data_IF_430938882243
#
_entry.id   IF_430938882243
#
_cell.length_a   1.000
_cell.length_b   1.000
_cell.length_c   1.000
_cell.angle_alpha   90.00
_cell.angle_beta   90.00
_cell.angle_gamma   90.00
#
_symmetry.space_group_name_H-M   'P 1'
#
loop_
_entity.id
_entity.type
_entity.pdbx_description
1 polymer ?
#
# COMPACT_ATOMS: atom_id res chain seq x y z
N UNK A 1 48.45 27.53 0.41
CA UNK A 1 47.12 27.74 1.08
C UNK A 1 47.19 27.14 2.28
N UNK A 2 46.46 27.83 3.29
CA UNK A 2 46.13 26.88 4.14
C UNK A 2 44.80 25.86 4.06
N UNK A 3 45.14 24.95 4.57
CA UNK A 3 43.99 23.77 4.08
C UNK A 3 43.81 23.37 5.20
N UNK A 4 42.62 22.95 5.79
CA UNK A 4 41.96 21.72 6.93
C UNK A 4 41.39 20.55 6.43
N UNK A 5 41.22 19.50 7.26
CA UNK A 5 40.51 18.34 7.26
C UNK A 5 40.04 18.33 8.07
N UNK A 6 38.49 17.84 8.56
CA UNK A 6 37.24 17.91 9.17
C UNK A 6 37.12 16.00 8.70
N UNK A 7 36.93 15.52 9.57
CA UNK A 7 36.37 13.88 10.08
C UNK A 7 34.91 14.37 10.66
N UNK A 8 33.94 13.51 10.60
CA UNK A 8 33.07 13.33 10.63
C UNK A 8 32.60 11.71 10.43
N UNK A 9 31.56 11.08 11.69
CA UNK A 9 31.08 9.98 11.91
C UNK A 9 30.02 9.41 10.22
N UNK A 10 29.95 8.60 9.67
CA UNK A 10 28.83 7.99 8.50
C UNK A 10 27.49 8.95 8.51
N UNK A 11 27.31 8.51 10.28
CA UNK A 11 25.51 8.86 10.78
C UNK A 11 25.43 10.19 9.94
N UNK A 12 26.00 11.57 10.37
CA UNK A 12 25.98 12.48 10.07
C UNK A 12 25.80 13.15 8.40
N UNK A 13 26.00 11.76 7.75
CA UNK A 13 26.26 12.28 6.63
C UNK A 13 25.24 13.43 5.73
N UNK A 14 24.12 12.80 6.08
CA UNK A 14 22.89 14.19 5.70
C UNK A 14 23.46 15.76 6.16
N UNK A 15 24.11 16.09 7.35
CA UNK A 15 24.30 17.50 7.13
C UNK A 15 25.57 17.99 6.18
N UNK A 16 26.36 17.01 6.03
CA UNK A 16 27.32 17.70 4.92
C UNK A 16 26.44 18.65 3.66
N UNK A 17 25.00 17.98 3.48
CA UNK A 17 24.10 18.43 2.57
C UNK A 17 24.11 20.24 2.66
N UNK A 18 24.04 20.76 4.06
CA UNK A 18 23.65 22.15 4.31
C UNK A 18 25.20 22.89 4.05
N UNK A 19 26.41 22.22 3.24
CA UNK A 19 27.54 23.32 3.26
C UNK A 19 27.82 22.62 1.60
N UNK A 20 27.19 21.81 1.11
CA UNK A 20 26.81 21.47 -0.50
C UNK A 20 27.08 22.52 -1.00
N UNK A 21 26.87 23.54 -1.02
CA UNK A 21 27.00 24.64 -2.24
C UNK A 21 28.19 25.73 -2.07
N UNK A 22 29.21 25.30 -0.38
CA UNK A 22 30.35 25.84 -0.10
C UNK A 22 31.36 25.60 -1.17
N UNK A 23 31.95 26.74 -1.72
CA UNK A 23 33.07 25.95 -2.90
C UNK A 23 34.43 25.81 -2.11
N UNK A 24 35.32 25.05 -2.83
CA UNK A 24 36.64 24.60 -2.25
C UNK A 24 36.83 23.64 -1.40
N UNK A 25 35.42 23.17 -1.31
CA UNK A 25 35.35 22.00 -0.30
C UNK A 25 35.13 20.32 -1.15
N UNK A 26 36.09 19.84 -0.28
CA UNK A 26 35.66 17.89 -1.16
C UNK A 26 35.72 16.91 0.21
N UNK A 27 35.16 16.02 -0.41
CA UNK A 27 34.72 15.28 0.55
C UNK A 27 35.12 13.67 0.23
N UNK A 28 35.88 12.83 1.01
CA UNK A 28 36.12 11.52 0.57
C UNK A 28 35.66 10.73 2.10
N UNK A 29 34.95 9.55 0.94
CA UNK A 29 34.38 8.25 2.46
C UNK A 29 35.72 7.29 2.79
N UNK A 30 36.24 7.02 4.00
CA UNK A 30 36.93 5.69 4.48
C UNK A 30 35.84 5.18 5.41
N UNK A 31 36.08 3.94 5.20
CA UNK A 31 35.09 3.27 6.30
C UNK A 31 33.72 3.87 6.68
N UNK A 32 34.03 3.82 7.98
CA UNK A 32 32.78 4.69 8.41
C UNK A 32 32.83 5.90 9.04
N UNK A 33 33.84 6.81 8.54
CA UNK A 33 33.92 8.20 8.83
C UNK A 33 34.24 8.40 7.23
N UNK A 34 33.65 10.24 7.75
CA UNK A 34 33.48 11.06 5.89
C UNK A 34 34.64 11.99 6.51
N UNK A 35 35.71 12.33 5.66
CA UNK A 35 36.52 13.07 5.46
C UNK A 35 36.11 14.69 4.71
N UNK A 36 36.24 15.46 5.18
CA UNK A 36 36.32 16.63 4.60
C UNK A 36 37.80 17.66 4.43
N UNK A 37 37.84 18.19 3.22
CA UNK A 37 39.10 18.90 2.72
C UNK A 37 38.87 20.06 2.37
N UNK A 38 39.45 21.57 2.93
CA UNK A 38 38.95 22.36 2.54
C UNK A 38 39.91 23.53 2.34
N UNK A 39 39.26 25.04 2.77
CA UNK A 39 39.55 26.30 3.01
C UNK A 39 40.00 26.25 4.60
N UNK A 40 40.82 27.20 5.25
CA UNK A 40 41.05 27.32 6.53
C UNK A 40 40.06 28.56 7.26
N UNK A 41 39.80 29.66 6.03
CA UNK A 41 38.99 30.15 5.59
C UNK A 41 38.12 30.61 5.28
N UNK A 42 36.53 30.34 5.40
CA UNK A 42 35.41 30.17 4.98
C UNK A 42 35.18 31.57 4.57
N UNK A 43 35.69 32.65 5.11
CA UNK A 43 34.14 34.17 4.98
C UNK A 43 33.01 33.80 5.21
N UNK A 44 32.05 33.97 4.90
CA UNK A 44 30.31 34.19 5.15
C UNK A 44 30.43 32.76 5.33
N UNK A 45 30.85 31.95 4.98
CA UNK A 45 30.52 30.07 4.85
C UNK A 45 30.60 29.38 6.08
N UNK A 46 31.54 30.14 6.95
CA UNK A 46 32.61 29.51 8.38
C UNK A 46 31.72 29.22 9.80
N UNK A 47 29.99 29.67 9.26
CA UNK A 47 28.95 29.05 10.46
C UNK A 47 28.49 27.64 10.06
N UNK A 48 28.61 27.75 8.83
CA UNK A 48 28.19 26.79 8.23
C UNK A 48 29.09 25.47 8.43
N UNK A 49 30.30 25.76 8.08
CA UNK A 49 31.08 24.45 8.97
C UNK A 49 31.48 24.13 10.01
N UNK A 50 31.23 25.51 10.95
CA UNK A 50 31.21 25.35 12.46
C UNK A 50 29.95 24.79 12.76
N UNK A 51 28.87 24.44 12.06
CA UNK A 51 27.85 24.04 12.87
C UNK A 51 27.70 22.11 12.64
N UNK A 52 29.16 21.70 11.73
CA UNK A 52 29.16 20.34 11.62
C UNK A 52 29.65 19.44 12.87
N UNK A 53 28.67 18.19 12.97
CA UNK A 53 28.96 17.47 14.20
C UNK A 53 30.63 17.02 14.17
N UNK A 54 31.97 17.84 13.92
CA UNK A 54 33.36 17.38 13.70
C UNK A 54 33.93 16.27 14.96
N UNK A 55 34.30 14.90 14.56
CA UNK A 55 34.86 14.14 15.46
C UNK A 55 36.10 14.73 15.24
N UNK A 56 36.93 15.43 14.41
CA UNK A 56 38.39 15.88 14.74
C UNK A 56 38.51 16.55 13.45
N UNK A 57 39.59 18.13 13.76
CA UNK A 57 39.63 18.99 13.13
C UNK A 57 41.36 19.22 13.24
N UNK A 58 41.97 19.24 11.46
CA UNK A 58 43.40 18.76 11.56
C UNK A 58 43.80 20.03 10.36
N UNK A 59 44.74 21.04 10.58
CA UNK A 59 45.49 21.71 9.60
C UNK A 59 46.63 21.10 8.74
N UNK A 60 46.49 21.81 7.37
CA UNK A 60 47.48 20.50 6.80
C UNK A 60 48.43 21.40 6.36
N UNK A 61 49.37 21.33 5.73
CA UNK A 61 50.67 21.66 5.27
C UNK A 61 50.94 21.38 3.84
N UNK A 62 51.91 22.06 3.42
CA UNK A 62 52.12 21.54 1.64
C UNK A 62 52.43 20.47 1.46
N UNK A 63 52.75 19.34 2.99
CA UNK A 63 53.10 18.10 2.31
C UNK A 63 52.05 16.79 2.98
N UNK A 64 50.85 17.46 3.34
CA UNK A 64 49.17 17.22 3.56
C UNK A 64 49.89 15.82 4.95
N UNK A 65 50.54 16.81 5.94
CA UNK A 65 50.67 15.95 7.22
C UNK A 65 49.55 16.95 8.17
N UNK A 66 48.68 15.96 8.84
CA UNK A 66 47.74 16.72 9.93
C UNK A 66 48.47 16.76 10.87
N UNK A 67 48.42 18.16 11.21
CA UNK A 67 48.39 18.99 12.60
C UNK A 67 46.35 19.01 13.47
N UNK A 68 46.66 18.17 14.45
CA UNK A 68 45.25 18.63 15.67
C UNK A 68 45.25 20.25 15.92
N UNK A 69 44.45 20.52 16.04
CA UNK A 69 44.05 22.37 16.20
C UNK A 69 44.61 22.43 17.36
N UNK A 70 45.10 23.71 17.03
CA UNK A 70 46.19 24.26 18.40
C UNK A 70 47.18 23.67 18.54
N UNK A 71 47.84 22.24 17.59
CA UNK A 71 48.83 21.53 18.25
C UNK A 71 50.00 21.93 16.96
N UNK A 72 51.32 22.36 16.79
CA UNK A 72 52.68 22.30 15.71
C UNK A 72 53.51 20.84 16.01
N UNK A 73 52.77 20.14 16.15
CA UNK A 73 53.30 18.77 16.05
C UNK A 73 52.08 17.78 15.32
N UNK A 74 52.93 17.48 14.13
CA UNK A 74 52.08 16.51 12.86
C UNK A 74 51.62 14.55 13.73
N UNK A 75 50.67 14.50 13.76
CA UNK A 75 50.03 12.92 14.00
C UNK A 75 49.98 11.81 12.88
N UNK A 76 50.14 12.48 11.77
CA UNK A 76 50.06 11.63 10.62
C UNK A 76 50.29 12.28 9.35
N UNK A 77 50.23 11.21 8.61
CA UNK A 77 50.15 12.02 7.35
C UNK A 77 48.74 11.70 6.59
N UNK A 78 48.23 12.81 5.83
CA UNK A 78 47.00 12.01 5.04
C UNK A 78 46.98 11.35 3.94
N UNK A 79 46.25 10.17 3.81
CA UNK A 79 46.96 9.40 3.11
C UNK A 79 45.87 9.88 1.61
N UNK A 80 46.69 9.11 0.18
CA UNK A 80 45.86 9.25 -1.07
C UNK A 80 44.47 9.06 -0.76
N UNK A 81 43.40 9.73 -1.10
CA UNK A 81 42.24 8.99 -0.83
C UNK A 81 41.53 9.43 -2.45
N UNK A 82 40.24 9.17 -2.13
CA UNK A 82 40.11 9.80 -4.09
C UNK A 82 38.78 10.63 -3.38
N UNK A 83 39.21 12.39 -3.16
CA UNK A 83 38.65 13.38 -3.33
C UNK A 83 37.28 13.68 -4.27
N UNK A 84 36.50 13.70 -3.69
CA UNK A 84 35.02 14.02 -4.74
C UNK A 84 34.75 15.18 -4.17
N UNK A 85 34.38 16.03 -5.04
CA UNK A 85 33.66 17.61 -5.05
C UNK A 85 32.08 17.02 -3.72
N UNK A 86 31.79 18.12 -3.27
CA UNK A 86 30.64 17.88 -2.21
C UNK A 86 29.34 17.68 -3.29
N UNK A 87 29.43 18.05 -4.04
CA UNK A 87 28.12 17.80 -5.50
C UNK A 87 28.09 15.96 -6.24
N UNK A 88 29.56 15.73 -6.20
CA UNK A 88 29.57 14.54 -6.40
C UNK A 88 29.79 13.45 -5.03
N UNK A 89 29.85 13.95 -4.75
CA UNK A 89 30.15 12.99 -3.19
C UNK A 89 28.49 12.88 -2.94
N UNK A 90 27.53 14.01 -2.91
CA UNK A 90 26.46 13.88 -2.71
C UNK A 90 25.65 14.20 -4.01
N UNK A 91 25.28 13.04 -4.70
CA UNK A 91 24.27 13.87 -6.07
C UNK A 91 23.29 13.85 -5.43
N UNK A 92 22.73 15.27 -6.16
CA UNK A 92 21.18 15.48 -5.89
C UNK A 92 20.25 14.66 -7.21
N UNK A 93 19.32 13.94 -6.28
CA UNK A 93 18.38 13.14 -6.93
C UNK A 93 17.57 14.04 -6.89
N UNK A 94 17.09 14.13 -8.00
CA UNK A 94 15.68 14.98 -8.13
C UNK A 94 14.40 13.80 -7.49
N UNK A 95 13.55 14.68 -7.00
CA UNK A 95 12.55 13.38 -6.43
C UNK A 95 11.91 13.55 -8.01
N UNK A 96 11.60 12.11 -9.02
CA UNK A 96 10.99 12.41 -10.24
C UNK A 96 9.32 13.00 -9.73
N UNK A 97 9.08 14.08 -10.32
CA UNK A 97 8.20 14.80 -10.56
C UNK A 97 6.82 13.52 -10.62
N UNK A 98 6.61 13.29 -9.63
CA UNK A 98 5.01 12.45 -9.46
C UNK A 98 4.10 13.65 -10.53
N UNK A 99 3.98 13.35 -11.43
CA UNK A 99 2.51 13.81 -12.27
C UNK A 99 1.39 13.79 -11.27
N UNK A 100 0.59 15.04 -11.21
CA UNK A 100 -0.40 15.45 -10.01
C UNK A 100 -1.09 13.92 -10.44
N UNK A 101 -1.69 13.60 -9.99
CA UNK A 101 -2.46 12.41 -9.95
C UNK A 101 -3.47 12.13 -10.95
N UNK A 102 -3.37 11.51 -12.02
CA UNK A 102 -4.51 11.64 -13.18
C UNK A 102 -4.83 9.92 -12.68
N UNK A 103 -5.77 10.50 -11.87
CA UNK A 103 -6.89 9.84 -11.57
C UNK A 103 -6.87 8.91 -12.52
N UNK A 104 -6.43 7.68 -12.84
CA UNK A 104 -6.75 6.84 -13.85
C UNK A 104 -7.92 6.55 -13.92
N UNK A 105 -8.72 6.70 -15.48
CA UNK A 105 -10.10 6.70 -15.16
C UNK A 105 -10.79 5.45 -14.56
N UNK A 106 -11.62 5.77 -14.04
CA UNK A 106 -12.46 4.90 -13.10
C UNK A 106 -12.97 4.00 -14.37
N UNK A 107 -12.87 2.55 -14.12
CA UNK A 107 -13.44 1.08 -15.55
C UNK A 107 -14.51 1.47 -15.23
N UNK A 108 -15.66 1.64 -15.45
CA UNK A 108 -16.92 0.99 -14.65
C UNK A 108 -17.10 -0.34 -15.09
N UNK A 109 -17.23 -0.96 -14.19
CA UNK A 109 -17.81 -2.39 -13.89
C UNK A 109 -19.02 -2.58 -14.57
N UNK A 110 -19.11 -3.35 -15.75
CA UNK A 110 -19.95 -2.92 -16.94
C UNK A 110 -20.47 -4.65 -16.79
N UNK A 111 -21.96 -5.19 -16.69
CA UNK A 111 -22.73 -6.36 -16.74
C UNK A 111 -23.46 -6.35 -17.86
N UNK A 112 -23.33 -7.52 -19.05
CA UNK A 112 -23.97 -7.88 -20.02
C UNK A 112 -24.69 -8.57 -19.85
N UNK A 113 -26.13 -8.65 -20.72
CA UNK A 113 -26.60 -10.12 -20.77
C UNK A 113 -25.83 -11.25 -21.74
N UNK A 114 -25.68 -12.33 -20.52
CA UNK A 114 -24.87 -13.63 -21.51
C UNK A 114 -25.69 -15.03 -21.76
N UNK A 115 -25.42 -15.08 -22.91
CA UNK A 115 -25.99 -16.37 -23.32
C UNK A 115 -25.37 -17.63 -22.95
N UNK A 116 -24.11 -17.78 -21.88
CA UNK A 116 -23.93 -18.61 -21.10
C UNK A 116 -25.04 -19.47 -20.17
N UNK A 117 -25.08 -20.62 -20.03
CA UNK A 117 -26.07 -20.62 -18.50
C UNK A 117 -25.05 -21.31 -17.50
N UNK A 118 -25.31 -20.24 -16.60
CA UNK A 118 -24.65 -20.75 -14.83
C UNK A 118 -25.32 -21.24 -13.98
N UNK A 119 -24.94 -22.41 -13.01
CA UNK A 119 -25.43 -22.79 -12.06
C UNK A 119 -25.85 -22.05 -10.91
N UNK A 120 -27.39 -21.80 -10.90
CA UNK A 120 -28.04 -20.46 -9.50
C UNK A 120 -27.08 -21.11 -8.45
N UNK A 121 -26.45 -20.26 -7.70
CA UNK A 121 -25.65 -20.43 -6.40
C UNK A 121 -26.31 -19.35 -5.07
N UNK A 122 -27.25 -18.45 -5.95
CA UNK A 122 -27.94 -17.53 -4.38
C UNK A 122 -28.97 -17.09 -4.85
N UNK A 123 -30.05 -17.16 -4.03
CA UNK A 123 -31.25 -16.34 -4.57
C UNK A 123 -31.50 -15.31 -3.01
N UNK A 124 -31.71 -14.16 -3.99
CA UNK A 124 -32.21 -12.56 -3.42
C UNK A 124 -33.77 -13.10 -3.39
N UNK A 125 -34.38 -13.23 -2.33
CA UNK A 125 -36.02 -12.73 -1.85
C UNK A 125 -36.16 -11.77 -0.99
N UNK A 126 -37.62 -11.35 -0.92
CA UNK A 126 -37.95 -11.01 0.47
C UNK A 126 -38.20 -11.75 1.90
N UNK A 127 -38.32 -11.28 2.80
CA UNK A 127 -38.43 -11.94 4.00
C UNK A 127 -39.60 -12.51 4.46
N UNK A 128 -40.60 -11.75 3.94
CA UNK A 128 -42.31 -12.72 4.23
C UNK A 128 -42.20 -13.71 3.17
N UNK A 129 -41.83 -13.81 1.83
CA UNK A 129 -41.66 -14.93 0.78
C UNK A 129 -40.60 -16.17 1.68
N UNK A 130 -39.60 -15.95 2.22
CA UNK A 130 -38.90 -17.09 2.41
C UNK A 130 -39.29 -17.66 3.82
N UNK A 131 -40.06 -16.60 4.77
CA UNK A 131 -40.68 -16.92 6.04
C UNK A 131 -41.69 -18.43 5.96
N UNK A 132 -42.57 -17.64 4.98
CA UNK A 132 -43.42 -18.89 4.21
C UNK A 132 -43.03 -20.27 3.97
N UNK A 133 -41.87 -20.16 3.30
CA UNK A 133 -40.99 -21.01 2.69
C UNK A 133 -40.55 -21.90 3.99
N UNK A 134 -39.84 -21.46 4.95
CA UNK A 134 -39.43 -21.90 6.07
C UNK A 134 -40.46 -22.40 7.09
N UNK A 135 -41.68 -21.91 6.92
CA UNK A 135 -42.63 -22.73 7.57
C UNK A 135 -43.43 -23.95 7.37
N UNK A 136 -43.09 -24.00 5.97
CA UNK A 136 -43.52 -25.49 5.04
C UNK A 136 -42.63 -26.06 4.32
N UNK A 137 -41.44 -26.05 4.55
CA UNK A 137 -40.32 -26.53 3.86
C UNK A 137 -39.79 -27.70 5.04
N UNK A 138 -39.84 -29.28 4.30
CA UNK A 138 -38.57 -30.17 4.64
C UNK A 138 -37.61 -30.31 5.75
N UNK A 139 -37.39 -30.61 6.77
CA UNK A 139 -36.36 -30.07 7.80
C UNK A 139 -35.08 -30.15 7.01
N UNK A 140 -34.93 -31.40 6.17
CA UNK A 140 -33.56 -31.91 5.65
C UNK A 140 -33.15 -31.06 4.29
N UNK A 141 -33.95 -30.65 3.52
CA UNK A 141 -33.87 -29.34 2.54
C UNK A 141 -33.25 -28.01 3.40
N UNK A 142 -33.90 -27.44 4.68
CA UNK A 142 -33.63 -26.48 5.25
C UNK A 142 -31.71 -26.88 5.78
N UNK A 143 -31.66 -27.68 6.13
CA UNK A 143 -30.30 -27.81 6.70
C UNK A 143 -28.92 -27.53 5.70
N UNK A 144 -29.71 -27.82 4.29
CA UNK A 144 -28.89 -27.07 3.19
C UNK A 144 -28.61 -25.57 3.11
N UNK A 145 -29.32 -25.06 3.90
CA UNK A 145 -29.89 -23.53 3.49
C UNK A 145 -28.79 -22.50 4.86
N UNK A 146 -28.32 -21.74 4.06
CA UNK A 146 -27.93 -20.42 4.74
C UNK A 146 -28.62 -19.31 3.96
N UNK A 147 -28.89 -18.29 5.64
CA UNK A 147 -29.34 -17.26 5.16
C UNK A 147 -28.84 -16.12 5.77
N UNK A 148 -28.96 -14.64 5.04
CA UNK A 148 -28.70 -13.30 5.80
C UNK A 148 -29.98 -12.33 5.45
N UNK A 149 -30.25 -11.62 6.42
CA UNK A 149 -31.53 -10.91 5.95
C UNK A 149 -30.68 -9.25 6.11
N UNK A 150 -31.06 -8.43 5.44
CA UNK A 150 -30.42 -7.19 5.51
C UNK A 150 -31.73 -6.22 6.03
N UNK A 151 -31.28 -5.35 6.66
CA UNK A 151 -32.26 -4.07 7.40
C UNK A 151 -33.27 -3.79 6.47
N UNK A 152 -33.64 -4.20 5.28
CA UNK A 152 -34.56 -3.35 4.00
C UNK A 152 -35.67 -5.12 3.90
N UNK A 153 -35.30 -6.07 4.94
CA UNK A 153 -36.31 -7.14 4.89
C UNK A 153 -35.90 -7.53 3.47
N UNK A 154 -35.08 -7.88 2.87
CA UNK A 154 -34.15 -8.76 1.72
C UNK A 154 -33.38 -9.70 2.48
N UNK A 155 -33.73 -11.04 1.99
CA UNK A 155 -33.04 -12.26 1.94
C UNK A 155 -32.14 -12.72 1.36
N UNK A 156 -31.12 -13.14 1.69
CA UNK A 156 -29.99 -13.59 0.13
C UNK A 156 -30.09 -15.17 0.87
N UNK A 157 -30.07 -15.94 0.21
CA UNK A 157 -29.96 -17.67 0.53
C UNK A 157 -28.95 -17.61 -0.18
N UNK A 158 -28.48 -19.11 0.22
CA UNK A 158 -27.17 -19.62 -0.19
C UNK A 158 -27.65 -21.51 0.16
N UNK A 159 -27.18 -22.33 -0.99
CA UNK A 159 -27.11 -23.72 -0.80
C UNK A 159 -28.00 -24.86 -1.65
N UNK A 160 -27.72 -25.86 -1.59
CA UNK A 160 -28.31 -26.43 -2.94
C UNK A 160 -29.10 -27.58 -2.66
N UNK A 161 -30.46 -27.83 -3.06
CA UNK A 161 -31.40 -26.93 -4.05
C UNK A 161 -31.50 -25.77 -3.40
N UNK A 162 -31.77 -24.39 -4.29
CA UNK A 162 -32.29 -23.18 -3.45
C UNK A 162 -33.62 -23.58 -3.97
N UNK A 163 -34.50 -22.62 -2.77
CA UNK A 163 -36.06 -22.93 -2.59
C UNK A 163 -36.21 -22.67 -3.67
N UNK A 164 -37.96 -22.50 -4.04
CA UNK A 164 -38.34 -22.64 -5.64
C UNK A 164 -39.06 -21.75 -5.01
N UNK A 165 -38.89 -20.18 -4.39
CA UNK A 165 -39.64 -19.24 -4.36
C UNK A 165 -39.39 -18.16 -5.30
N UNK A 166 -40.05 -17.08 -5.06
CA UNK A 166 -39.85 -15.72 -6.45
C UNK A 166 -38.69 -15.36 -5.80
N UNK A 167 -38.29 -14.48 -6.80
CA UNK A 167 -36.67 -13.90 -6.27
C UNK A 167 -35.21 -13.69 -7.34
N UNK A 168 -34.73 -13.28 -7.17
CA UNK A 168 -33.47 -12.71 -8.06
C UNK A 168 -32.27 -13.66 -7.81
N UNK A 169 -31.98 -14.81 -8.68
CA UNK A 169 -30.50 -15.76 -8.59
C UNK A 169 -29.67 -15.08 -8.80
N UNK A 170 -27.99 -15.33 -8.48
CA UNK A 170 -27.24 -15.56 -8.74
C UNK A 170 -26.34 -16.25 -8.92
N UNK A 171 -25.30 -16.20 -10.18
CA UNK A 171 -24.17 -17.02 -10.16
C UNK A 171 -22.71 -16.83 -9.71
N UNK A 172 -21.87 -17.88 -8.94
CA UNK A 172 -21.25 -17.60 -8.25
C UNK A 172 -19.45 -17.69 -9.08
N UNK A 173 -18.29 -16.34 -9.68
CA UNK A 173 -17.73 -16.47 -10.11
C UNK A 173 -16.62 -16.08 -8.71
N UNK A 174 -15.25 -17.15 -8.31
CA UNK A 174 -15.02 -17.09 -7.18
C UNK A 174 -15.80 -16.67 -5.44
N UNK A 175 -15.31 -15.31 -5.33
CA UNK A 175 -16.38 -14.76 -4.04
C UNK A 175 -17.35 -13.58 -4.95
N UNK A 176 -17.21 -13.37 -6.19
CA UNK A 176 -18.28 -12.64 -6.25
C UNK A 176 -19.73 -13.51 -6.96
N UNK A 177 -21.03 -12.73 -6.19
CA UNK A 177 -22.37 -12.90 -7.35
C UNK A 177 -22.44 -12.26 -8.04
N UNK A 178 -22.96 -12.59 -9.15
CA UNK A 178 -23.50 -12.22 -10.32
C UNK A 178 -24.97 -12.43 -10.55
N UNK A 179 -25.95 -11.56 -11.16
CA UNK A 179 -26.78 -11.98 -11.13
C UNK A 179 -27.20 -13.07 -12.50
N UNK A 180 -28.04 -13.63 -12.17
CA UNK A 180 -27.98 -14.91 -13.37
C UNK A 180 -29.01 -14.32 -14.44
N UNK A 181 -27.76 -14.74 -16.01
CA UNK A 181 -28.10 -14.55 -16.74
C UNK A 181 -26.96 -13.30 -17.63
N UNK A 182 -26.16 -12.50 -16.66
CA UNK A 182 -25.19 -11.53 -16.96
C UNK A 182 -23.90 -12.30 -16.45
N UNK A 183 -22.91 -11.54 -17.36
CA UNK A 183 -21.33 -11.83 -17.14
C UNK A 183 -20.83 -10.78 -17.28
N UNK A 184 -19.70 -10.55 -16.84
CA UNK A 184 -18.96 -9.13 -16.03
C UNK A 184 -18.63 -8.54 -18.26
N UNK A 185 -18.54 -7.65 -18.87
CA UNK A 185 -17.64 -7.28 -19.82
C UNK A 185 -16.86 -5.95 -19.41
N UNK A 186 -15.49 -6.75 -19.89
CA UNK A 186 -14.97 -8.03 -20.89
C UNK A 186 -15.19 -9.29 -19.96
N UNK A 187 -15.32 -10.39 -20.28
CA UNK A 187 -15.64 -11.52 -19.13
C UNK A 187 -14.38 -11.70 -18.77
N UNK A 188 -12.71 -11.24 -18.59
CA UNK A 188 -12.07 -11.70 -17.73
C UNK A 188 -11.84 -10.20 -16.48
N UNK A 189 -12.96 -9.43 -16.92
CA UNK A 189 -12.75 -8.33 -15.46
C UNK A 189 -13.41 -9.28 -14.79
N UNK A 190 -14.34 -10.79 -14.32
CA UNK A 190 -14.38 -11.27 -13.45
C UNK A 190 -13.14 -12.22 -12.38
N UNK A 191 -12.24 -12.46 -13.02
CA UNK A 191 -11.03 -12.56 -12.96
C UNK A 191 -10.39 -11.35 -12.19
N UNK A 192 -9.78 -10.55 -12.31
CA UNK A 192 -9.54 -9.08 -11.94
C UNK A 192 -10.12 -8.87 -10.85
N UNK A 193 -11.33 -8.59 -10.82
CA UNK A 193 -12.16 -8.37 -9.77
C UNK A 193 -12.22 -9.01 -8.19
N UNK A 194 -11.52 -10.58 -8.74
CA UNK A 194 -11.35 -11.51 -7.55
C UNK A 194 -10.12 -11.38 -7.30
N UNK A 195 -9.23 -10.57 -7.71
CA UNK A 195 -7.84 -10.68 -7.50
C UNK A 195 -7.68 -9.27 -7.03
N UNK A 196 -8.33 -8.19 -7.23
CA UNK A 196 -8.05 -6.96 -6.32
C UNK A 196 -8.97 -6.75 -5.01
N UNK A 197 -9.97 -7.47 -5.17
CA UNK A 197 -11.12 -7.33 -4.09
C UNK A 197 -11.27 -7.89 -3.26
N UNK A 198 -9.89 -8.85 -3.16
CA UNK A 198 -9.86 -9.60 -2.47
C UNK A 198 -10.05 -9.16 -0.68
N UNK A 199 -10.94 -9.56 -0.02
CA UNK A 199 -11.60 -8.54 0.98
C UNK A 199 -10.90 -9.63 2.38
N UNK A 200 -10.75 -8.72 3.33
CA UNK A 200 -9.87 -9.23 4.90
C UNK A 200 -10.43 -9.73 5.59
N UNK A 201 -11.71 -9.87 5.08
CA UNK A 201 -12.70 -10.81 5.80
C UNK A 201 -13.34 -11.51 5.18
N UNK A 202 -13.42 -13.54 5.17
CA UNK A 202 -14.14 -14.34 3.91
C UNK A 202 -15.80 -13.45 3.62
N UNK A 203 -16.21 -12.74 2.49
CA UNK A 203 -17.02 -12.21 2.23
C UNK A 203 -17.75 -12.35 0.49
N UNK A 204 -18.76 -12.25 0.68
CA UNK A 204 -19.67 -12.68 -0.88
C UNK A 204 -19.51 -11.11 -1.49
N UNK A 205 -19.47 -10.60 -2.46
CA UNK A 205 -19.39 -9.49 -3.18
C UNK A 205 -20.47 -9.43 -4.27
N UNK A 206 -22.07 -9.16 -3.72
CA UNK A 206 -23.12 -8.87 -4.42
C UNK A 206 -23.15 -8.25 -5.68
N UNK A 207 -23.19 -8.28 -7.10
CA UNK A 207 -23.25 -7.19 -7.85
C UNK A 207 -24.86 -7.26 -8.58
N UNK A 208 -25.37 -5.95 -8.67
CA UNK A 208 -26.60 -5.42 -9.01
C UNK A 208 -26.29 -5.36 -10.70
N UNK A 209 -27.51 -5.42 -11.46
CA UNK A 209 -27.14 -5.38 -12.94
C UNK A 209 -26.48 -3.94 -13.50
N UNK A 210 -26.73 -2.80 -12.40
CA UNK A 210 -26.19 -1.69 -12.76
C UNK A 210 -24.55 -2.05 -12.35
N UNK A 211 -23.87 -2.74 -12.22
CA UNK A 211 -22.20 -2.80 -11.56
C UNK A 211 -22.30 -2.18 -9.93
N UNK A 212 -23.16 -2.25 -9.53
CA UNK A 212 -22.49 -1.95 -7.91
C UNK A 212 -22.96 -3.19 -7.53
N UNK A 213 -21.66 -2.78 -6.05
CA UNK A 213 -21.71 -3.91 -5.45
C UNK A 213 -21.84 -3.43 -3.56
N UNK A 214 -22.25 -5.12 -3.23
CA UNK A 214 -22.33 -4.98 -1.55
C UNK A 214 -21.65 -6.10 -1.18
N UNK A 215 -21.17 -5.85 -0.19
CA UNK A 215 -20.09 -7.11 0.45
C UNK A 215 -21.17 -7.43 1.55
N UNK A 216 -21.38 -8.87 1.88
CA UNK A 216 -21.68 -9.76 2.77
C UNK A 216 -20.56 -10.42 3.84
N UNK A 217 -20.47 -10.54 4.49
CA UNK A 217 -19.57 -11.11 5.43
C UNK A 217 -20.08 -12.73 5.49
N UNK A 218 -19.31 -13.81 5.33
CA UNK A 218 -19.63 -15.12 5.67
C UNK A 218 -20.10 -15.34 7.00
N UNK A 219 -19.77 -14.95 7.95
CA UNK A 219 -19.90 -15.05 9.04
C UNK A 219 -21.34 -14.34 9.49
N UNK A 220 -22.04 -13.74 8.50
CA UNK A 220 -23.47 -13.21 8.64
C UNK A 220 -24.30 -13.86 8.57
N UNK A 221 -24.05 -15.34 7.69
CA UNK A 221 -25.57 -16.12 7.27
C UNK A 221 -25.67 -17.13 8.55
N UNK A 222 -26.59 -17.31 8.97
CA UNK A 222 -27.56 -18.25 9.69
C UNK A 222 -28.17 -19.55 8.83
N UNK A 223 -28.29 -20.22 9.66
CA UNK A 223 -28.71 -21.88 9.24
C UNK A 223 -30.15 -21.39 9.26
N UNK A 224 -30.60 -22.33 7.94
CA UNK A 224 -32.18 -21.92 7.71
C UNK A 224 -32.85 -22.67 9.00
N UNK A 225 -32.68 -22.61 9.85
CA UNK A 225 -33.42 -23.04 11.11
C UNK A 225 -35.07 -21.89 11.35
N UNK A 226 -36.01 -22.82 11.64
CA UNK A 226 -37.66 -22.35 11.52
C UNK A 226 -37.32 -21.51 13.24
N UNK A 227 -36.75 -21.98 14.23
CA UNK A 227 -36.19 -21.42 15.32
C UNK A 227 -35.15 -20.17 15.13
N UNK A 228 -35.17 -19.67 14.03
CA UNK A 228 -33.71 -18.72 13.63
C UNK A 228 -34.58 -17.65 12.72
N UNK A 229 -35.25 -18.18 11.90
CA UNK A 229 -35.95 -17.64 11.38
C UNK A 229 -37.09 -16.47 12.02
N UNK A 230 -37.87 -17.53 12.99
CA UNK A 230 -39.18 -16.27 13.71
C UNK A 230 -37.95 -15.60 14.95
N UNK A 231 -37.39 -15.59 15.22
CA UNK A 231 -36.22 -14.72 16.24
C UNK A 231 -36.40 -13.70 15.04
N UNK A 232 -35.52 -13.56 14.00
CA UNK A 232 -35.94 -12.31 13.17
C UNK A 232 -37.19 -11.23 13.11
N UNK A 233 -36.57 -10.28 14.12
CA UNK A 233 -37.61 -9.02 14.24
C UNK A 233 -36.97 -7.57 13.71
N UNK A 234 -37.84 -7.12 13.28
CA UNK A 234 -37.87 -5.60 12.63
C UNK A 234 -38.36 -4.54 13.48
#
# INVERSE_FOLDING_TARGET
>A
MNMRALVLELKYQDQIGNIRAVEGWSACRQDELIWLKGPLDNKHNQVLIDSLPILASYKLDGQNRLFPDGKLTPVALLEVMEWKTLTEFMPLEMPVSAIPAQQAPLMPVNLLRSQNPYPAYALQTNFMAWKKYVDGAPQIRLQKLKFVVSTAQEVLIIGDPLPPIPGKTFWLNGNLLVPAGYNFDPPFLGNLLNQKLKPIIPSYILFNESGRQNTIAIDLFKPADRAVVRQVSF
#
